data_IF_597223091380
#
_entry.id   IF_597223091380
#
_cell.length_a   1.000
_cell.length_b   1.000
_cell.length_c   1.000
_cell.angle_alpha   90.00
_cell.angle_beta   90.00
_cell.angle_gamma   90.00
#
_symmetry.space_group_name_H-M   'P 1'
#
loop_
_entity.id
_entity.type
_entity.pdbx_description
1 polymer ?
#
# COMPACT_ATOMS: atom_id res chain seq x y z
N UNK A 1 -7.05 -9.49 14.24
CA UNK A 1 -5.92 -8.96 14.24
C UNK A 1 -4.91 -9.91 13.39
N UNK A 2 -3.98 -9.10 12.39
CA UNK A 2 -3.49 -10.22 11.58
C UNK A 2 -1.94 -10.21 11.79
N UNK A 3 -1.81 -9.52 13.21
CA UNK A 3 -0.47 -9.70 13.99
C UNK A 3 0.22 -11.24 14.14
N UNK A 4 -0.82 -12.26 14.02
CA UNK A 4 -0.48 -13.51 14.56
C UNK A 4 -0.84 -14.90 12.81
N UNK A 5 -0.99 -13.49 11.82
CA UNK A 5 -1.12 -14.61 10.27
C UNK A 5 0.39 -13.92 10.00
N UNK A 6 1.11 -15.41 8.99
CA UNK A 6 2.12 -15.29 8.86
C UNK A 6 2.25 -15.43 7.26
N UNK A 7 0.85 -15.20 6.87
CA UNK A 7 0.93 -14.96 5.39
C UNK A 7 0.72 -13.64 4.87
N UNK A 8 2.19 -13.22 4.26
CA UNK A 8 2.24 -11.82 3.65
C UNK A 8 0.87 -11.26 2.76
N UNK A 9 -0.01 -11.97 1.93
CA UNK A 9 -0.77 -11.63 1.03
C UNK A 9 -1.61 -11.14 2.05
N UNK A 10 -2.32 -12.02 3.11
CA UNK A 10 -3.17 -11.47 4.14
C UNK A 10 -2.87 -9.84 4.83
N UNK A 11 -1.35 -10.33 5.02
CA UNK A 11 -0.82 -9.06 5.43
C UNK A 11 -1.26 -7.75 5.18
N UNK A 12 -0.77 -7.94 4.02
CA UNK A 12 -0.55 -6.83 2.74
C UNK A 12 -2.24 -6.32 2.34
N UNK A 13 -2.82 -7.56 2.14
CA UNK A 13 -4.51 -7.26 1.83
C UNK A 13 -4.73 -6.34 3.19
N UNK A 14 -4.70 -6.35 4.27
CA UNK A 14 -5.48 -6.09 5.25
C UNK A 14 -4.70 -4.66 5.76
N UNK A 15 -3.80 -4.64 5.66
CA UNK A 15 -2.45 -3.15 5.74
C UNK A 15 -3.18 -1.79 4.64
N UNK A 16 -3.73 -2.75 3.28
CA UNK A 16 -4.02 -2.12 2.29
C UNK A 16 -5.27 -1.58 2.68
N UNK A 17 -6.36 -2.17 3.02
CA UNK A 17 -7.56 -1.98 3.70
C UNK A 17 -8.20 -0.81 4.67
N UNK A 18 -7.44 -1.27 5.30
CA UNK A 18 -6.83 0.24 7.04
C UNK A 18 -6.27 1.24 6.49
N UNK A 19 -5.28 1.39 5.50
CA UNK A 19 -5.22 2.64 5.06
C UNK A 19 -6.33 3.20 4.28
N UNK A 20 -6.80 2.42 3.22
CA UNK A 20 -8.09 3.06 2.96
C UNK A 20 -9.21 3.64 3.12
N UNK A 21 -9.39 3.02 4.61
CA UNK A 21 -10.52 2.97 5.15
C UNK A 21 -10.20 4.40 6.33
N UNK A 22 -8.98 4.66 6.24
CA UNK A 22 -8.35 5.77 6.71
C UNK A 22 -8.37 7.06 6.33
N UNK A 23 -8.02 6.84 4.41
CA UNK A 23 -8.42 7.94 3.78
C UNK A 23 -9.47 8.39 3.74
N UNK A 24 -10.31 7.57 3.13
CA UNK A 24 -12.30 7.78 3.35
C UNK A 24 -12.28 8.92 4.28
N UNK A 25 -11.76 7.80 5.60
CA UNK A 25 -12.92 8.79 6.36
C UNK A 25 -12.10 9.97 6.91
N UNK A 26 -11.44 10.50 6.39
CA UNK A 26 -9.95 11.48 6.37
C UNK A 26 -9.83 12.28 4.92
N UNK A 27 -10.70 12.51 3.65
CA UNK A 27 -10.70 12.54 2.55
C UNK A 27 -10.21 14.08 2.49
N UNK A 28 -10.63 14.83 2.63
CA UNK A 28 -10.23 16.33 2.75
C UNK A 28 -9.18 16.61 3.19
N UNK A 29 -8.82 16.59 4.53
CA UNK A 29 -7.69 16.51 4.46
C UNK A 29 -6.25 16.25 3.98
N UNK A 30 -6.75 14.73 3.50
CA UNK A 30 -5.57 14.22 2.73
C UNK A 30 -5.33 14.09 1.56
N UNK A 31 -6.23 15.21 0.82
CA UNK A 31 -6.12 15.99 -0.63
C UNK A 31 -5.71 17.08 -0.39
N UNK A 32 -5.95 17.72 1.06
CA UNK A 32 -4.87 19.19 0.77
C UNK A 32 -3.92 18.64 1.06
N UNK A 33 -3.60 17.97 1.76
CA UNK A 33 -1.96 17.40 2.16
C UNK A 33 -1.42 16.93 0.40
N UNK A 34 -1.57 16.09 -0.12
CA UNK A 34 -1.54 15.74 -1.22
C UNK A 34 -1.16 16.94 -1.88
N UNK A 35 -2.12 17.85 -2.50
CA UNK A 35 -2.11 19.21 -2.90
C UNK A 35 -0.92 20.03 -2.58
N UNK A 36 -0.87 20.15 -1.53
CA UNK A 36 0.29 20.77 -0.74
C UNK A 36 2.08 20.31 -1.02
N UNK A 37 1.90 18.99 -0.94
CA UNK A 37 3.48 18.39 -1.43
C UNK A 37 3.51 18.03 -3.01
N UNK A 38 2.41 18.38 -3.67
CA UNK A 38 2.68 18.37 -5.03
C UNK A 38 2.91 19.23 -5.66
N UNK A 39 2.52 20.19 -5.24
CA UNK A 39 3.30 22.10 -5.11
C UNK A 39 3.95 22.54 -5.07
N UNK A 40 5.19 21.23 -3.51
CA UNK A 40 6.18 22.06 -3.02
C UNK A 40 6.33 21.09 -2.56
N UNK A 41 7.44 20.15 -3.32
CA UNK A 41 7.70 18.60 -2.91
C UNK A 41 8.71 18.29 -2.18
N UNK A 42 9.81 20.04 -1.79
CA UNK A 42 10.62 19.74 -0.82
C UNK A 42 9.74 19.64 0.71
N UNK A 43 8.55 19.79 1.02
CA UNK A 43 8.05 19.59 2.17
C UNK A 43 7.18 18.09 2.20
N UNK A 44 7.60 17.25 1.18
CA UNK A 44 7.26 15.97 1.38
C UNK A 44 7.70 14.62 2.28
N UNK A 45 8.76 15.59 3.09
CA UNK A 45 9.11 14.78 4.42
C UNK A 45 8.67 15.41 5.78
N UNK A 46 7.66 15.98 5.55
CA UNK A 46 6.13 16.57 6.66
C UNK A 46 5.27 15.85 6.83
N UNK A 47 5.08 14.68 5.36
CA UNK A 47 3.76 13.67 5.48
C UNK A 47 3.93 12.73 6.51
N UNK A 48 3.06 12.05 7.30
CA UNK A 48 3.34 10.85 7.81
C UNK A 48 3.43 9.89 6.79
N UNK A 49 4.13 8.96 7.24
CA UNK A 49 4.95 8.02 6.50
C UNK A 49 4.35 6.75 6.56
N UNK A 50 2.89 6.81 6.91
CA UNK A 50 2.02 5.70 7.51
C UNK A 50 1.86 4.67 6.59
N UNK A 51 1.75 5.00 5.23
CA UNK A 51 1.80 3.67 3.83
C UNK A 51 3.21 3.03 3.98
N UNK A 52 4.22 3.46 4.57
CA UNK A 52 5.54 2.65 4.20
C UNK A 52 6.07 1.75 5.46
N UNK A 53 5.73 2.91 6.75
CA UNK A 53 5.41 1.56 7.93
C UNK A 53 4.69 0.59 8.19
N UNK A 54 2.95 0.84 7.37
CA UNK A 54 2.20 -0.70 7.30
C UNK A 54 2.61 -1.32 6.58
N UNK A 55 3.53 -1.03 4.87
CA UNK A 55 4.10 -1.74 4.07
C UNK A 55 5.25 -2.60 4.64
N UNK A 56 6.16 -2.15 5.29
CA UNK A 56 7.19 -3.10 5.75
C UNK A 56 7.15 -4.01 6.88
N UNK A 57 5.39 -3.26 7.67
CA UNK A 57 5.15 -4.09 8.35
C UNK A 57 4.75 -5.32 7.69
N UNK A 58 3.95 -5.24 7.12
CA UNK A 58 3.42 -6.55 6.29
C UNK A 58 3.90 -7.01 5.74
N UNK A 59 5.05 -6.84 5.49
CA UNK A 59 6.12 -7.73 4.62
C UNK A 59 7.21 -8.39 5.29
N UNK A 60 7.28 -8.12 6.98
CA UNK A 60 8.22 -8.72 7.65
C UNK A 60 8.34 -10.49 7.43
N UNK A 61 7.67 -11.21 7.31
CA UNK A 61 7.45 -12.46 7.19
C UNK A 61 8.30 -13.09 5.90
N UNK A 62 8.47 -12.30 5.15
CA UNK A 62 9.70 -12.44 3.38
C UNK A 62 10.84 -11.91 3.88
N UNK A 63 11.04 -11.13 5.23
CA UNK A 63 12.39 -10.52 4.75
C UNK A 63 13.56 -11.26 5.17
N UNK A 64 13.05 -12.79 5.97
CA UNK A 64 14.23 -13.58 5.98
C UNK A 64 14.38 -14.54 4.80
N UNK A 65 13.18 -14.20 4.53
CA UNK A 65 13.10 -15.47 3.29
C UNK A 65 13.30 -15.01 1.42
N UNK A 66 11.91 -13.75 1.23
CA UNK A 66 12.49 -13.38 -0.59
C UNK A 66 13.35 -12.52 0.19
N UNK A 67 13.31 -11.26 1.39
CA UNK A 67 14.47 -10.66 1.41
C UNK A 67 15.99 -11.06 1.44
N UNK A 68 16.42 -12.39 2.12
CA UNK A 68 17.38 -12.66 2.16
C UNK A 68 17.72 -13.27 0.50
N UNK A 69 17.03 -14.05 -0.05
CA UNK A 69 17.08 -14.30 -1.16
C UNK A 69 17.35 -13.64 -2.58
N UNK A 70 16.06 -12.90 -2.77
CA UNK A 70 16.56 -12.20 -3.79
C UNK A 70 15.92 -10.66 -3.47
N UNK A 71 17.30 -9.88 -2.47
CA UNK A 71 16.69 -7.93 -2.07
C UNK A 71 16.23 -7.17 -3.21
N UNK A 72 16.81 -7.55 -4.20
CA UNK A 72 16.97 -6.60 -5.37
C UNK A 72 14.52 -6.46 -5.75
N UNK A 73 14.26 -8.45 -6.21
CA UNK A 73 12.72 -8.15 -5.67
C UNK A 73 12.17 -7.91 -4.75
N UNK A 74 12.40 -7.78 -3.40
CA UNK A 74 12.00 -7.63 -2.44
C UNK A 74 11.71 -6.06 -2.37
N UNK A 75 13.08 -5.11 -2.94
CA UNK A 75 12.62 -3.90 -2.69
C UNK A 75 11.87 -3.16 -3.88
N UNK A 76 11.99 -4.07 -4.77
CA UNK A 76 11.27 -3.69 -5.92
C UNK A 76 9.51 -4.31 -5.34
N UNK A 77 8.82 -5.38 -4.74
CA UNK A 77 8.24 -5.30 -4.29
C UNK A 77 7.28 -4.16 -3.04
N UNK A 78 7.81 -3.61 -2.02
CA UNK A 78 7.85 -2.32 -1.39
C UNK A 78 7.53 -1.28 -2.35
N UNK A 79 8.59 -0.93 -3.03
CA UNK A 79 8.23 0.10 -4.56
C UNK A 79 6.58 -0.22 -5.23
N UNK A 80 6.44 -1.22 -5.36
CA UNK A 80 4.76 -1.88 -6.16
C UNK A 80 3.79 -1.05 -5.14
N UNK A 81 3.78 -1.97 -3.92
CA UNK A 81 3.26 -1.69 -3.23
C UNK A 81 3.20 -0.54 -3.12
N UNK A 82 3.74 0.12 -2.25
CA UNK A 82 4.00 1.91 -2.50
C UNK A 82 3.21 3.11 -3.48
N UNK A 83 2.78 2.26 -4.69
CA UNK A 83 2.20 2.98 -5.24
C UNK A 83 0.39 2.57 -5.49
N UNK A 84 0.63 1.42 -4.99
CA UNK A 84 -0.99 0.48 -4.96
C UNK A 84 -1.72 1.03 -3.32
N UNK A 85 -1.05 0.58 -2.40
CA UNK A 85 -1.21 0.97 -1.06
C UNK A 85 -0.94 2.47 -0.69
N UNK A 86 -2.08 3.37 -1.47
CA UNK A 86 -1.93 4.75 -1.30
C UNK A 86 -2.63 5.63 -1.64
N UNK A 87 -2.99 6.95 -0.95
CA UNK A 87 -4.40 7.55 -1.29
C UNK A 87 -4.27 8.38 -2.69
N UNK A 88 -3.39 8.16 -3.40
CA UNK A 88 -3.05 8.62 -4.81
C UNK A 88 -3.81 7.48 -6.17
N UNK A 89 -3.57 6.14 -5.69
CA UNK A 89 -4.58 5.01 -5.90
C UNK A 89 -5.73 5.20 -5.50
N UNK A 90 -6.12 5.05 -4.67
CA UNK A 90 -7.67 5.43 -3.77
C UNK A 90 -8.14 6.54 -4.66
N UNK A 91 -8.17 7.70 -5.02
CA UNK A 91 -8.37 8.68 -5.58
C UNK A 91 -8.26 8.51 -6.89
N UNK A 92 -7.63 7.61 -7.51
CA UNK A 92 -7.49 7.56 -9.03
C UNK A 92 -8.84 6.71 -9.38
N UNK A 93 -8.94 5.77 -8.59
CA UNK A 93 -9.76 5.07 -8.73
C UNK A 93 -11.86 5.75 -8.13
N UNK A 94 -11.48 6.15 -7.51
CA UNK A 94 -12.89 7.40 -7.49
C UNK A 94 -13.41 8.17 -8.49
N UNK A 95 -11.80 8.61 -8.72
CA UNK A 95 -12.03 10.39 -9.13
C UNK A 95 -11.71 10.04 -10.73
N UNK A 96 -11.14 9.03 -10.95
CA UNK A 96 -10.78 8.80 -12.63
C UNK A 96 -11.44 7.59 -12.90
N UNK A 97 -11.68 6.85 -12.76
CA UNK A 97 -12.54 4.90 -12.92
C UNK A 97 -13.41 5.51 -12.48
N UNK A 98 -14.38 6.65 -11.63
CA UNK A 98 -15.57 6.33 -11.10
C UNK A 98 -16.08 5.68 -10.47
N UNK A 99 -15.34 4.48 -9.27
CA UNK A 99 -16.20 3.80 -8.29
C UNK A 99 -16.20 4.47 -7.70
N UNK A 100 -17.35 3.67 -7.03
CA UNK A 100 -17.60 3.92 -5.22
C UNK A 100 -16.02 3.37 -4.11
N UNK A 101 -16.41 4.17 -3.26
CA UNK A 101 -15.54 3.97 -2.26
C UNK A 101 -15.29 2.66 -2.01
N UNK A 102 -16.31 2.06 -1.28
CA UNK A 102 -16.23 0.62 -1.21
C UNK A 102 -15.43 -0.74 -2.00
N UNK A 103 -15.90 -0.44 -3.70
CA UNK A 103 -15.20 -0.87 -5.02
C UNK A 103 -13.98 -0.58 -5.01
N UNK A 104 -13.69 0.78 -5.03
CA UNK A 104 -12.12 1.20 -4.83
C UNK A 104 -11.43 0.39 -4.14
N UNK A 105 -11.59 0.42 -2.86
CA UNK A 105 -10.84 0.00 -1.77
C UNK A 105 -10.50 -1.51 -2.13
N UNK A 106 -12.01 -2.36 -2.32
CA UNK A 106 -11.82 -3.57 -2.83
C UNK A 106 -10.35 -4.19 -4.00
N UNK A 107 -10.79 -3.29 -5.14
CA UNK A 107 -9.88 -2.98 -6.55
C UNK A 107 -8.36 -2.83 -5.91
N UNK A 108 -8.38 -1.95 -5.29
CA UNK A 108 -7.11 -1.94 -4.36
C UNK A 108 -6.35 -3.28 -3.93
N UNK A 109 -7.31 -3.45 -2.68
CA UNK A 109 -6.66 -4.77 -1.98
C UNK A 109 -6.27 -5.99 -2.69
N UNK A 110 -7.58 -6.17 -3.93
CA UNK A 110 -6.75 -7.63 -4.62
C UNK A 110 -5.77 -7.29 -5.15
N UNK A 111 -5.15 -6.04 -6.07
CA UNK A 111 -4.27 -5.30 -6.67
C UNK A 111 -2.93 -5.54 -5.68
N UNK A 112 -2.55 -5.38 -4.45
CA UNK A 112 -1.98 -5.29 -3.49
C UNK A 112 -2.07 -6.73 -3.05
N UNK A 113 -2.80 -7.62 -2.83
CA UNK A 113 -2.43 -9.14 -2.45
C UNK A 113 -2.06 -9.53 -4.30
N UNK A 114 -2.36 -9.44 -5.21
CA UNK A 114 -2.08 -10.14 -6.74
C UNK A 114 -0.21 -9.35 -6.59
N UNK A 115 -0.07 -8.50 -6.54
CA UNK A 115 1.41 -7.99 -6.80
C UNK A 115 2.42 -8.96 -5.51
N UNK A 116 2.13 -8.97 -4.15
CA UNK A 116 2.74 -10.08 -3.23
C UNK A 116 2.67 -11.61 -3.72
N UNK A 117 1.45 -11.85 -4.33
CA UNK A 117 1.39 -13.34 -4.89
C UNK A 117 2.26 -13.60 -5.87
N UNK A 118 2.33 -12.72 -6.97
CA UNK A 118 2.89 -12.92 -8.07
C UNK A 118 4.50 -12.84 -7.70
N UNK A 119 5.14 -11.87 -6.21
CA UNK A 119 6.35 -11.83 -5.89
C UNK A 119 6.80 -13.02 -5.05
N UNK A 120 5.79 -13.74 -3.99
CA UNK A 120 6.72 -14.93 -3.76
C UNK A 120 5.97 -15.88 -4.87
N UNK A 121 5.54 -15.91 -5.55
CA UNK A 121 5.35 -17.44 -6.77
C UNK A 121 6.92 -16.92 -7.59
N UNK A 122 7.07 -15.69 -7.66
CA UNK A 122 8.41 -15.85 -8.98
C UNK A 122 9.65 -16.49 -8.22
N UNK A 123 9.77 -16.54 -6.62
CA UNK A 123 10.91 -16.56 -5.73
C UNK A 123 10.57 -17.98 -4.99
N UNK A 124 9.71 -18.63 -4.75
CA UNK A 124 9.10 -19.98 -4.83
C UNK A 124 9.87 -20.86 -4.66
#
# INVERSE_FOLDING_TARGET
PVADSADPVERVALACEFLLRGILARQGSVRAMIAATISRPETVTTRPGIRFGLIDHALLPLEDTLGARDPDGFAQLKRDLAVVVSAEAFFTLTDLCGLDPDEAITSAVRTAATLTEAAVRANA
#
